data_IF_723178351468
#
_entry.id   IF_723178351468
#
_cell.length_a   1.000
_cell.length_b   1.000
_cell.length_c   1.000
_cell.angle_alpha   90.00
_cell.angle_beta   90.00
_cell.angle_gamma   90.00
#
_symmetry.space_group_name_H-M   'P 1'
#
loop_
_entity.id
_entity.type
_entity.pdbx_description
1 polymer ?
#
# COMPACT_ATOMS: atom_id res chain seq x y z
N UNK A 1 -12.18 -0.24 -19.46
CA UNK A 1 -11.46 -1.62 -19.30
C UNK A 1 -11.89 -1.56 -18.17
N UNK A 2 -12.21 -3.52 -17.74
CA UNK A 2 -12.12 -3.93 -16.47
C UNK A 2 -11.03 -4.85 -16.08
N UNK A 3 -10.26 -4.86 -15.04
CA UNK A 3 -9.10 -5.55 -14.51
C UNK A 3 -9.91 -6.25 -12.74
N UNK A 4 -9.57 -7.24 -11.95
CA UNK A 4 -9.58 -7.11 -10.80
C UNK A 4 -8.58 -6.87 -10.19
N UNK A 5 -8.84 -6.19 -9.05
CA UNK A 5 -7.94 -6.32 -8.00
C UNK A 5 -7.87 -6.51 -6.53
N UNK A 6 -7.26 -7.08 -6.19
CA UNK A 6 -6.80 -7.67 -4.87
C UNK A 6 -6.23 -7.02 -3.95
N UNK A 7 -6.71 -6.90 -2.58
CA UNK A 7 -5.68 -6.19 -1.77
C UNK A 7 -6.02 -7.33 -0.38
N UNK A 8 -4.38 -7.82 -0.19
CA UNK A 8 -4.04 -8.69 1.19
C UNK A 8 -3.25 -7.86 1.87
N UNK A 9 -4.26 -7.90 3.17
CA UNK A 9 -4.03 -6.52 4.69
C UNK A 9 -3.69 -7.84 4.98
N UNK A 10 -3.43 -7.53 6.64
CA UNK A 10 -3.19 -8.30 7.94
C UNK A 10 -4.68 -8.78 8.50
N UNK A 11 -5.71 -8.32 8.17
CA UNK A 11 -7.25 -8.31 9.03
C UNK A 11 -8.20 -8.75 7.84
N UNK A 12 -7.81 -8.84 6.93
CA UNK A 12 -8.60 -9.35 5.59
C UNK A 12 -8.14 -9.05 3.80
N UNK A 13 -8.71 -10.20 3.53
CA UNK A 13 -8.46 -10.24 1.89
C UNK A 13 -9.42 -9.39 1.08
N UNK A 14 -9.34 -8.59 0.62
CA UNK A 14 -10.35 -7.65 -0.20
C UNK A 14 -10.62 -7.57 -2.14
N UNK A 15 -11.53 -7.28 -2.23
CA UNK A 15 -11.17 -7.32 -4.27
C UNK A 15 -12.47 -7.24 -4.47
N UNK A 16 -12.45 -6.17 -5.80
CA UNK A 16 -13.48 -6.00 -6.89
C UNK A 16 -12.94 -6.10 -7.93
N UNK A 17 -13.64 -6.01 -9.32
CA UNK A 17 -13.58 -5.46 -9.68
C UNK A 17 -13.24 -4.22 -10.79
N UNK A 18 -12.00 -3.43 -11.11
CA UNK A 18 -11.62 -1.83 -10.73
C UNK A 18 -11.86 -1.84 -13.03
N UNK A 19 -12.57 -0.60 -12.86
CA UNK A 19 -12.77 0.04 -14.38
C UNK A 19 -11.71 0.88 -14.47
N UNK A 20 -10.50 0.79 -15.03
CA UNK A 20 -9.48 1.67 -15.00
C UNK A 20 -9.56 2.85 -15.85
N UNK A 21 -10.43 2.91 -16.72
CA UNK A 21 -10.87 4.34 -17.27
C UNK A 21 -11.51 5.27 -16.03
N UNK A 22 -11.99 4.95 -15.02
CA UNK A 22 -12.57 6.10 -13.42
C UNK A 22 -11.53 5.68 -12.59
N UNK A 23 -10.99 4.79 -12.89
CA UNK A 23 -10.03 5.01 -11.25
C UNK A 23 -10.63 4.46 -9.79
N UNK A 24 -11.70 3.86 -10.29
CA UNK A 24 -12.71 3.22 -9.23
C UNK A 24 -13.65 1.98 -9.30
N UNK A 25 -13.90 1.35 -8.50
CA UNK A 25 -14.77 -0.11 -7.78
C UNK A 25 -15.65 -0.08 -9.30
N UNK A 26 -15.73 -1.12 -9.96
CA UNK A 26 -16.75 -1.16 -11.07
C UNK A 26 -18.24 -2.21 -9.87
N UNK A 27 -18.09 -2.59 -9.23
CA UNK A 27 -18.71 -2.82 -7.96
C UNK A 27 -18.28 -3.37 -6.64
N UNK A 28 -19.08 -3.24 -5.35
CA UNK A 28 -18.82 -3.20 -3.93
C UNK A 28 -17.74 -4.44 -3.91
N UNK A 29 -16.73 -4.30 -3.54
CA UNK A 29 -15.62 -4.74 -3.18
C UNK A 29 -16.23 -6.37 -1.75
N UNK A 30 -16.06 -7.53 -2.15
CA UNK A 30 -15.90 -8.26 -1.18
C UNK A 30 -14.69 -8.70 -0.29
N UNK A 31 -15.10 -9.00 1.06
CA UNK A 31 -14.03 -9.06 1.79
C UNK A 31 -13.93 -10.30 2.72
N UNK A 32 -12.92 -11.57 2.69
CA UNK A 32 -13.06 -12.65 3.47
C UNK A 32 -11.92 -12.16 4.57
N UNK A 33 -11.68 -12.66 5.69
CA UNK A 33 -11.20 -12.29 6.91
C UNK A 33 -9.35 -13.22 6.48
N UNK A 34 -8.54 -12.19 6.83
CA UNK A 34 -6.72 -13.23 6.44
C UNK A 34 -6.71 -14.46 7.29
N UNK A 35 -6.46 -15.78 6.68
CA UNK A 35 -6.34 -16.59 8.11
C UNK A 35 -5.17 -16.61 9.21
N UNK A 36 -5.16 -16.98 10.23
CA UNK A 36 -4.36 -16.92 10.83
C UNK A 36 -3.58 -18.55 11.38
N UNK A 37 -2.54 -18.95 10.99
CA UNK A 37 -1.66 -18.24 10.46
C UNK A 37 -1.97 -17.92 9.11
N UNK A 38 -1.56 -16.60 8.42
CA UNK A 38 -1.87 -16.24 7.22
C UNK A 38 -0.35 -16.80 6.50
N UNK A 39 -0.38 -18.29 6.31
CA UNK A 39 0.39 -19.20 5.29
C UNK A 39 0.17 -19.00 4.01
N UNK A 40 1.13 -19.13 2.73
CA UNK A 40 0.61 -19.52 1.33
C UNK A 40 -0.55 -19.57 0.89
N UNK A 41 -0.75 -20.69 1.12
CA UNK A 41 -1.62 -22.06 0.90
C UNK A 41 -3.49 -21.00 1.65
N UNK A 42 -3.29 -20.89 2.65
CA UNK A 42 -4.05 -20.20 2.97
C UNK A 42 -4.66 -18.80 3.22
N UNK A 43 -3.63 -17.76 2.34
CA UNK A 43 -3.90 -16.65 1.76
C UNK A 43 -4.42 -17.23 0.14
N UNK A 44 -3.69 -17.94 -0.43
CA UNK A 44 -4.22 -18.17 -1.99
C UNK A 44 -5.64 -18.48 -2.25
N UNK A 45 -5.94 -19.51 -1.04
CA UNK A 45 -7.54 -20.12 -1.00
C UNK A 45 -8.80 -18.92 -0.22
N UNK A 46 -8.21 -17.65 0.08
CA UNK A 46 -8.43 -16.26 0.77
C UNK A 46 -8.94 -15.57 -0.38
N UNK A 47 -8.01 -15.64 -1.14
CA UNK A 47 -8.08 -14.54 -2.86
C UNK A 47 -8.88 -15.40 -4.09
N UNK A 48 -8.54 -16.61 -3.97
CA UNK A 48 -9.95 -17.63 -4.50
C UNK A 48 -11.27 -17.66 -4.16
N UNK A 49 -11.12 -17.18 -3.09
CA UNK A 49 -13.01 -17.47 -2.70
C UNK A 49 -13.42 -15.67 -3.21
N UNK A 50 -12.55 -14.72 -2.35
CA UNK A 50 -12.49 -13.31 -3.15
C UNK A 50 -13.33 -13.22 -4.47
N UNK A 51 -12.33 -13.96 -5.45
CA UNK A 51 -12.34 -13.94 -7.06
C UNK A 51 -13.46 -14.91 -7.04
N UNK A 52 -13.41 -15.46 -6.84
CA UNK A 52 -14.70 -16.35 -7.45
C UNK A 52 -16.30 -15.92 -7.24
N UNK A 53 -16.22 -15.01 -5.81
CA UNK A 53 -17.50 -14.12 -5.61
C UNK A 53 -17.88 -13.50 -6.93
N UNK A 54 -17.10 -13.25 -7.51
CA UNK A 54 -17.45 -12.19 -9.03
C UNK A 54 -17.54 -13.13 -9.93
N UNK A 55 -17.24 -13.92 -10.12
CA UNK A 55 -17.29 -15.28 -11.15
C UNK A 55 -16.25 -15.14 -12.42
N UNK A 56 -15.29 -14.13 -11.74
CA UNK A 56 -14.46 -13.36 -12.58
C UNK A 56 -13.43 -14.46 -13.32
N UNK A 57 -12.83 -13.64 -14.80
CA UNK A 57 -12.54 -14.79 -15.92
C UNK A 57 -11.28 -14.19 -16.54
N UNK A 58 -10.72 -12.62 -16.17
CA UNK A 58 -10.01 -12.12 -16.53
C UNK A 58 -8.46 -11.91 -15.54
N UNK A 59 -7.49 -11.26 -16.05
CA UNK A 59 -6.51 -11.51 -15.06
C UNK A 59 -6.63 -10.04 -14.28
N UNK A 60 -5.97 -10.80 -12.92
CA UNK A 60 -5.71 -10.01 -11.10
C UNK A 60 -4.60 -9.60 -11.22
N UNK A 61 -4.67 -8.56 -10.72
CA UNK A 61 -3.64 -7.88 -9.97
C UNK A 61 -3.99 -8.49 -8.11
N UNK A 62 -2.68 -8.00 -7.34
CA UNK A 62 -2.61 -8.52 -5.91
C UNK A 62 -1.53 -7.69 -5.32
N UNK A 63 -2.08 -7.19 -4.08
CA UNK A 63 -1.01 -6.46 -3.72
C UNK A 63 -0.40 -7.07 -2.25
N UNK A 64 0.46 -7.20 -2.18
CA UNK A 64 1.17 -8.26 -0.88
C UNK A 64 1.98 -7.19 0.18
N UNK A 65 1.99 -7.65 1.64
CA UNK A 65 2.71 -6.32 2.35
C UNK A 65 3.70 -7.08 2.42
N UNK A 66 4.67 -6.64 1.57
CA UNK A 66 6.19 -6.76 1.89
C UNK A 66 6.75 -6.43 0.67
N UNK A 67 8.10 -6.87 0.25
CA UNK A 67 8.79 -6.47 -1.10
C UNK A 67 8.52 -7.70 -1.65
N UNK A 68 8.47 -7.46 -3.02
CA UNK A 68 8.16 -8.46 -4.23
C UNK A 68 8.73 -8.29 -5.70
N UNK A 69 9.47 -9.16 -5.88
CA UNK A 69 10.36 -8.94 -6.98
C UNK A 69 9.96 -10.16 -7.63
N UNK A 70 9.79 -9.90 -9.36
CA UNK A 70 9.62 -10.39 -10.25
C UNK A 70 8.29 -11.75 -9.75
N UNK A 71 7.06 -11.36 -9.00
CA UNK A 71 6.30 -11.99 -8.57
C UNK A 71 6.64 -13.09 -7.24
N UNK A 72 8.20 -12.73 -6.85
CA UNK A 72 8.51 -13.68 -5.75
C UNK A 72 8.66 -12.69 -4.48
N UNK A 73 7.97 -13.14 -3.52
CA UNK A 73 7.75 -12.53 -2.01
C UNK A 73 9.51 -12.40 -1.51
N UNK A 74 9.79 -11.03 -1.13
CA UNK A 74 11.65 -11.62 -0.84
C UNK A 74 11.52 -10.90 1.40
N UNK A 75 10.02 -10.46 1.48
CA UNK A 75 10.08 -10.17 3.01
C UNK A 75 8.69 -10.20 3.57
N UNK A 76 8.77 -10.73 4.82
CA UNK A 76 7.30 -11.09 5.19
C UNK A 76 7.49 -10.59 6.42
N UNK A 77 6.90 -9.26 7.40
CA UNK A 77 7.07 -8.76 8.14
C UNK A 77 6.04 -9.45 8.91
N UNK A 78 4.82 -8.50 8.34
CA UNK A 78 3.08 -8.71 8.72
C UNK A 78 2.38 -10.13 8.76
N UNK A 79 3.14 -11.40 8.00
CA UNK A 79 2.73 -12.24 7.01
C UNK A 79 3.43 -13.62 7.70
N UNK A 80 2.89 -14.97 7.51
CA UNK A 80 3.51 -15.61 7.70
C UNK A 80 5.32 -16.02 7.18
N UNK A 81 6.09 -16.14 7.95
CA UNK A 81 7.95 -16.15 6.98
C UNK A 81 7.90 -17.18 6.51
N UNK A 82 6.65 -18.34 6.12
CA UNK A 82 6.91 -19.38 4.72
C UNK A 82 6.85 -18.46 3.63
N UNK A 83 6.24 -17.75 3.28
CA UNK A 83 6.26 -16.70 2.17
C UNK A 83 7.63 -16.39 1.66
N UNK A 84 8.70 -16.32 2.53
CA UNK A 84 10.00 -15.80 1.65
C UNK A 84 10.50 -16.74 0.58
N UNK A 85 10.81 -15.92 -0.05
CA UNK A 85 11.12 -17.19 -1.45
C UNK A 85 10.42 -17.64 -2.31
N UNK A 86 8.67 -17.18 -1.80
CA UNK A 86 7.53 -17.94 -2.62
C UNK A 86 7.59 -17.66 -3.38
N UNK A 87 7.53 -17.93 -4.91
CA UNK A 87 6.63 -17.17 -5.98
C UNK A 87 5.18 -16.96 -6.13
N UNK A 88 4.60 -15.80 -5.20
CA UNK A 88 3.51 -15.56 -5.43
C UNK A 88 2.21 -15.65 -6.81
N UNK A 89 3.06 -15.36 -7.70
CA UNK A 89 2.53 -14.92 -8.61
C UNK A 89 2.10 -16.16 -9.27
N UNK A 90 2.73 -17.18 -9.26
CA UNK A 90 2.63 -18.54 -9.61
C UNK A 90 1.74 -19.35 -8.97
N UNK A 91 1.91 -19.42 -7.42
CA UNK A 91 1.12 -19.80 -6.45
C UNK A 91 0.02 -19.92 -6.51
N UNK A 92 -0.75 -18.33 -6.57
CA UNK A 92 -1.94 -17.86 -6.61
C UNK A 92 -2.72 -17.82 -8.15
N UNK A 93 -1.59 -17.61 -9.06
CA UNK A 93 -2.00 -17.88 -10.66
C UNK A 93 -2.89 -19.44 -10.68
N UNK A 94 -1.78 -20.46 -9.88
CA UNK A 94 -1.85 -21.50 -9.90
C UNK A 94 -3.69 -22.25 -9.53
N UNK A 95 -3.78 -21.43 -8.46
CA UNK A 95 -5.14 -21.90 -7.40
C UNK A 95 -6.19 -21.18 -8.17
N UNK A 96 -5.68 -20.04 -8.90
CA UNK A 96 -7.26 -19.31 -9.78
C UNK A 96 -6.99 -19.93 -10.91
N UNK A 97 -6.69 -20.42 -11.58
CA UNK A 97 -6.35 -20.91 -13.19
C UNK A 97 -6.41 -19.49 -14.22
N UNK A 98 -5.84 -18.78 -13.50
CA UNK A 98 -5.98 -17.11 -14.05
C UNK A 98 -4.68 -16.42 -14.36
N UNK A 99 -4.64 -15.44 -15.20
CA UNK A 99 -3.27 -14.82 -15.29
C UNK A 99 -3.13 -13.94 -13.84
N UNK A 100 -1.88 -13.78 -13.14
CA UNK A 100 -1.57 -12.56 -12.19
C UNK A 100 -0.71 -12.38 -11.91
N UNK A 101 -0.51 -10.84 -11.37
CA UNK A 101 0.36 -10.07 -11.12
C UNK A 101 0.12 -9.60 -9.38
N UNK A 102 1.67 -9.64 -9.15
CA UNK A 102 1.75 -9.31 -7.66
C UNK A 102 2.71 -8.71 -7.13
N UNK A 103 2.34 -7.35 -6.38
CA UNK A 103 3.38 -6.16 -6.16
C UNK A 103 2.96 -5.47 -4.90
N UNK A 104 3.59 -5.01 -3.98
CA UNK A 104 4.06 -4.04 -2.88
C UNK A 104 2.42 -3.51 -2.43
N UNK A 105 2.30 -3.31 -1.74
CA UNK A 105 0.73 -2.78 -1.08
C UNK A 105 0.36 -1.37 -0.97
N UNK A 106 2.26 -0.92 -0.59
CA UNK A 106 2.21 0.89 -0.98
C UNK A 106 2.41 1.10 -2.09
N UNK A 107 3.17 0.20 -3.06
CA UNK A 107 3.49 0.85 -4.44
C UNK A 107 2.40 0.53 -5.04
N UNK A 108 1.26 0.14 -5.26
CA UNK A 108 0.19 -0.35 -5.56
C UNK A 108 -0.80 0.80 -5.27
N UNK A 109 -0.70 1.12 -3.93
CA UNK A 109 -1.88 2.65 -3.71
C UNK A 109 -1.16 3.86 -4.16
N UNK A 110 0.29 3.77 -4.16
CA UNK A 110 1.38 4.87 -5.14
C UNK A 110 0.78 4.98 -6.46
N UNK A 111 1.00 4.16 -6.77
CA UNK A 111 -0.03 4.16 -8.75
C UNK A 111 -0.99 4.41 -8.88
N UNK A 112 -2.25 4.40 -8.00
CA UNK A 112 -3.26 4.70 -7.71
C UNK A 112 -3.54 6.32 -7.72
N UNK A 113 -2.75 6.87 -6.77
CA UNK A 113 -2.75 8.18 -6.59
C UNK A 113 -2.21 9.26 -7.49
N UNK A 114 -1.14 8.39 -7.93
CA UNK A 114 -0.52 9.06 -9.18
C UNK A 114 -1.15 9.05 -10.30
N UNK A 115 -2.06 8.54 -10.59
CA UNK A 115 -2.94 8.42 -11.95
C UNK A 115 -4.70 8.77 -11.22
N UNK A 116 -5.27 8.48 -10.28
CA UNK A 116 -6.22 9.39 -10.14
C UNK A 116 -6.94 9.89 -8.96
N UNK A 117 -5.95 10.30 -7.96
CA UNK A 117 -5.75 10.92 -6.59
C UNK A 117 -4.64 12.21 -6.49
N UNK A 118 -4.04 12.56 -5.02
CA UNK A 118 -3.68 13.32 -4.76
C UNK A 118 -2.01 13.50 -5.36
N UNK A 119 -1.47 12.75 -6.49
CA UNK A 119 -0.12 12.69 -7.09
C UNK A 119 -0.24 12.37 -8.76
N UNK A 120 -2.02 13.40 -9.32
CA UNK A 120 -2.09 13.22 -10.70
C UNK A 120 -1.54 14.29 -11.08
N UNK A 121 -0.84 14.58 -12.45
CA UNK A 121 -0.04 15.74 -12.80
C UNK A 121 1.27 15.79 -12.42
N UNK A 122 1.80 15.47 -11.09
CA UNK A 122 2.35 15.93 -9.99
C UNK A 122 4.42 15.30 -10.90
N UNK A 123 5.10 16.23 -10.77
CA UNK A 123 6.01 15.89 -11.57
C UNK A 123 7.18 16.08 -10.53
N UNK A 124 8.40 15.46 -10.59
CA UNK A 124 9.43 15.46 -9.70
C UNK A 124 9.41 14.64 -8.72
N UNK A 125 9.84 14.35 -7.27
CA UNK A 125 10.46 13.19 -6.52
C UNK A 125 8.67 13.06 -5.54
N UNK A 126 7.97 12.55 -5.96
CA UNK A 126 6.90 12.04 -5.21
C UNK A 126 7.02 11.20 -4.33
N UNK A 127 6.72 11.39 -3.17
CA UNK A 127 6.49 9.83 -2.12
C UNK A 127 5.07 9.72 -1.21
N UNK A 128 4.23 8.14 -1.97
CA UNK A 128 3.33 8.09 -0.84
C UNK A 128 4.12 7.72 0.35
N UNK A 129 3.54 7.76 1.38
CA UNK A 129 3.77 7.13 2.56
C UNK A 129 2.63 6.75 3.54
N UNK A 130 2.23 5.19 3.95
CA UNK A 130 1.08 4.84 4.14
C UNK A 130 1.27 4.41 5.64
N UNK A 131 0.50 4.99 6.52
CA UNK A 131 1.00 5.19 8.25
C UNK A 131 -0.82 4.40 8.30
N UNK A 132 -0.04 2.90 8.88
CA UNK A 132 -0.84 1.63 9.39
C UNK A 132 -0.19 1.03 10.50
N UNK A 133 -0.34 -0.35 10.32
CA UNK A 133 0.58 -1.04 11.54
C UNK A 133 1.82 -0.92 11.48
N UNK A 134 2.42 -0.59 10.37
CA UNK A 134 3.56 -0.10 10.20
C UNK A 134 3.80 1.42 9.12
N UNK A 135 4.87 1.33 8.41
CA UNK A 135 4.92 2.94 7.60
C UNK A 135 5.12 1.64 6.38
N UNK A 136 4.71 1.85 5.24
CA UNK A 136 5.02 2.08 3.50
C UNK A 136 4.96 3.01 2.78
N UNK A 137 5.89 2.78 1.94
CA UNK A 137 5.90 3.94 1.23
C UNK A 137 6.40 3.30 -0.35
N UNK A 138 6.02 4.23 -1.04
CA UNK A 138 6.21 4.12 -2.77
C UNK A 138 7.22 5.52 -3.06
N UNK A 139 7.73 5.51 -3.61
CA UNK A 139 8.56 6.81 -4.52
C UNK A 139 8.90 6.73 -5.79
N UNK A 140 8.08 7.88 -6.35
CA UNK A 140 7.70 7.95 -7.22
C UNK A 140 9.24 9.37 -8.14
N UNK A 141 9.64 9.29 -9.82
CA UNK A 141 9.78 10.32 -9.84
C UNK A 141 9.77 10.37 -11.51
N UNK A 142 9.01 11.62 -11.63
CA UNK A 142 8.60 12.26 -12.89
C UNK A 142 7.37 11.33 -13.35
N UNK A 143 6.53 10.45 -12.15
CA UNK A 143 5.57 9.89 -12.20
C UNK A 143 5.63 8.30 -12.73
N UNK A 144 7.16 8.08 -12.67
CA UNK A 144 7.57 6.83 -12.84
C UNK A 144 8.10 5.90 -11.23
N UNK A 145 7.13 4.81 -10.99
CA UNK A 145 7.14 4.22 -9.90
C UNK A 145 9.26 4.10 -9.34
N UNK A 146 9.62 3.63 -8.42
CA UNK A 146 10.56 3.42 -7.41
C UNK A 146 10.34 2.16 -6.52
N UNK A 147 10.20 0.96 -7.37
CA UNK A 147 9.72 -0.18 -6.50
C UNK A 147 10.19 -0.66 -5.40
N UNK A 148 9.49 -0.98 -4.27
CA UNK A 148 9.86 -1.40 -3.76
C UNK A 148 10.19 -0.77 -2.54
N UNK A 149 10.10 0.35 -1.82
CA UNK A 149 11.02 1.30 -1.07
C UNK A 149 10.54 1.08 0.41
N UNK A 150 11.23 1.06 1.38
CA UNK A 150 10.93 0.53 2.74
C UNK A 150 11.37 1.52 3.36
N UNK A 151 10.86 2.87 3.17
CA UNK A 151 11.23 4.30 3.98
C UNK A 151 10.81 4.05 5.50
N UNK A 152 9.98 3.27 6.13
CA UNK A 152 9.21 2.93 7.22
C UNK A 152 10.63 2.80 7.71
N UNK A 153 11.76 1.63 7.44
CA UNK A 153 12.28 0.91 7.98
C UNK A 153 14.01 1.64 7.98
N UNK A 154 13.81 3.28 8.10
CA UNK A 154 15.02 3.90 8.10
C UNK A 154 14.75 4.25 9.67
N UNK A 155 16.47 4.02 9.88
CA UNK A 155 16.95 4.35 11.37
C UNK A 155 16.73 6.01 11.84
N UNK A 156 15.80 6.01 12.62
CA UNK A 156 15.80 7.18 13.29
C UNK A 156 16.05 7.23 14.56
N UNK A 157 17.16 8.13 15.00
CA UNK A 157 17.52 8.42 16.39
C UNK A 157 17.85 6.81 17.67
N UNK A 158 18.29 5.81 16.43
CA UNK A 158 18.45 4.54 16.95
C UNK A 158 17.26 3.68 16.97
N UNK A 159 16.31 3.95 16.30
CA UNK A 159 15.16 3.30 16.26
C UNK A 159 14.80 2.96 14.93
N UNK A 160 13.72 1.99 13.94
CA UNK A 160 13.15 2.11 13.77
C UNK A 160 12.21 2.51 13.01
N UNK A 161 12.41 3.38 11.81
CA UNK A 161 11.15 4.96 12.22
C UNK A 161 9.95 4.36 12.20
N UNK A 162 8.88 3.41 11.53
CA UNK A 162 7.86 2.62 12.03
C UNK A 162 7.28 2.68 13.39
N UNK A 163 8.55 1.92 14.25
CA UNK A 163 7.89 1.31 15.61
C UNK A 163 7.68 2.80 16.37
N UNK A 164 7.87 3.91 15.56
CA UNK A 164 7.79 5.58 16.46
C UNK A 164 6.64 6.59 16.04
N UNK A 165 6.81 5.78 14.54
CA UNK A 165 5.60 7.07 13.91
C UNK A 165 4.13 6.14 13.15
N UNK A 166 4.58 5.33 13.10
CA UNK A 166 3.21 4.42 12.35
C UNK A 166 2.05 5.02 13.56
N UNK A 167 0.90 4.25 12.70
CA UNK A 167 -0.57 4.80 13.99
C UNK A 167 -0.42 3.70 14.84
N UNK A 168 0.21 2.62 14.83
CA UNK A 168 -0.15 1.26 15.55
C UNK A 168 0.77 1.84 16.79
N UNK A 169 1.72 2.52 16.80
CA UNK A 169 2.90 3.42 17.97
C UNK A 169 1.89 4.12 18.17
N UNK A 170 1.38 5.20 17.53
CA UNK A 170 0.19 6.04 18.27
C UNK A 170 -0.83 5.81 19.37
N UNK A 171 -1.18 4.70 19.00
CA UNK A 171 -1.85 4.08 19.58
C UNK A 171 -1.95 2.77 20.65
N UNK A 172 -0.53 2.10 20.49
CA UNK A 172 -0.35 1.26 21.46
C UNK A 172 0.05 2.36 22.51
N UNK A 173 0.70 3.53 22.54
CA UNK A 173 1.50 4.41 23.45
C UNK A 173 0.57 5.80 23.49
N UNK A 174 -0.66 5.21 23.42
CA UNK A 174 -1.84 6.22 23.82
C UNK A 174 -1.69 7.87 23.60
N UNK A 175 -0.97 8.08 22.28
CA UNK A 175 -0.38 9.52 22.32
C UNK A 175 -1.23 10.54 21.94
N UNK A 176 -1.24 11.41 21.86
CA UNK A 176 -2.29 13.07 21.31
C UNK A 176 -2.00 12.90 19.96
N UNK A 177 -2.69 13.35 19.60
CA UNK A 177 -2.53 14.20 18.33
C UNK A 177 -1.52 15.09 18.15
N UNK A 178 -1.18 15.71 18.84
CA UNK A 178 0.19 16.63 18.92
C UNK A 178 1.59 16.09 18.89
N UNK A 179 1.51 14.89 20.03
CA UNK A 179 2.69 13.90 20.07
C UNK A 179 2.72 13.47 18.81
N UNK A 180 2.14 12.72 18.38
CA UNK A 180 2.37 12.41 17.25
C UNK A 180 2.52 12.47 15.98
N UNK A 181 1.72 13.97 15.92
CA UNK A 181 2.33 14.53 14.73
C UNK A 181 3.47 15.13 14.81
N UNK A 182 4.36 15.55 15.77
CA UNK A 182 5.32 15.63 16.17
C UNK A 182 6.35 14.46 15.56
N UNK A 183 5.89 13.24 16.14
CA UNK A 183 6.88 12.29 15.42
C UNK A 183 7.07 12.14 14.12
N UNK A 184 5.51 12.14 13.66
CA UNK A 184 5.43 11.85 12.06
C UNK A 184 6.51 13.06 11.18
N UNK A 185 5.87 14.23 11.76
CA UNK A 185 7.38 15.60 11.49
C UNK A 185 8.42 15.18 11.17
N UNK A 186 9.39 14.69 12.53
CA UNK A 186 10.52 14.56 12.53
C UNK A 186 11.14 12.96 11.64
N UNK A 187 9.97 12.11 11.07
CA UNK A 187 10.31 11.32 10.20
C UNK A 187 10.26 12.04 9.03
N UNK A 188 9.24 12.69 8.66
CA UNK A 188 9.24 13.54 7.57
C UNK A 188 10.57 15.02 6.90
N UNK A 189 10.88 15.40 7.78
CA UNK A 189 11.84 15.75 7.83
C UNK A 189 13.32 15.24 7.34
N UNK A 190 13.50 13.81 8.14
CA UNK A 190 14.53 12.95 7.72
C UNK A 190 14.32 12.36 6.34
N UNK A 191 13.51 11.84 5.61
CA UNK A 191 13.21 11.40 4.63
C UNK A 191 13.14 13.16 3.85
N UNK A 192 12.51 13.92 3.92
CA UNK A 192 12.89 15.53 2.92
C UNK A 192 14.29 15.57 2.65
N UNK A 193 15.09 15.53 3.82
CA UNK A 193 16.66 15.99 3.92
C UNK A 193 17.64 14.41 2.85
N UNK A 194 16.91 13.58 2.78
CA UNK A 194 17.08 12.18 2.05
C UNK A 194 16.85 12.56 0.22
N UNK A 195 15.65 12.75 0.04
CA UNK A 195 15.08 12.44 -0.97
C UNK A 195 14.86 13.56 -1.86
N UNK A 196 14.78 14.69 -0.95
CA UNK A 196 13.94 16.25 -1.44
C UNK A 196 12.96 16.56 -1.96
N UNK A 197 11.87 15.52 -1.73
CA UNK A 197 10.57 15.42 -2.54
C UNK A 197 9.77 16.60 -2.87
N UNK A 198 9.37 17.51 -3.93
CA UNK A 198 8.02 18.08 -4.35
C UNK A 198 6.50 17.81 -3.18
N UNK A 199 6.39 16.66 -3.15
CA UNK A 199 5.09 16.02 -2.09
C UNK A 199 5.09 15.12 -1.63
N UNK A 200 4.52 15.02 -0.32
CA UNK A 200 4.42 14.14 0.34
C UNK A 200 2.87 13.30 0.40
N UNK A 201 2.23 12.42 -0.20
CA UNK A 201 0.84 11.61 -0.37
C UNK A 201 0.92 11.12 0.97
N UNK A 202 0.02 11.38 2.23
CA UNK A 202 -0.50 10.47 3.21
C UNK A 202 -1.44 10.17 3.14
N UNK A 203 -1.15 8.50 2.72
CA UNK A 203 -1.95 7.40 2.71
C UNK A 203 -2.51 6.54 4.29
N UNK A 204 -3.17 5.52 4.16
CA UNK A 204 -3.44 4.58 5.09
C UNK A 204 -4.84 5.04 5.90
N UNK A 205 -4.81 4.22 6.92
CA UNK A 205 -6.52 4.34 7.34
C UNK A 205 -6.62 6.04 8.24
N UNK A 206 -5.57 6.91 8.35
CA UNK A 206 -5.44 7.36 8.99
C UNK A 206 -5.16 8.77 8.07
N UNK A 207 -5.68 9.08 7.12
CA UNK A 207 -5.41 9.75 6.00
C UNK A 207 -7.10 10.20 6.34
N UNK A 208 -8.12 9.47 6.50
CA UNK A 208 -9.31 9.96 6.64
C UNK A 208 -9.52 11.06 7.97
N UNK A 209 -8.14 10.84 8.96
CA UNK A 209 -8.43 11.77 10.17
C UNK A 209 -6.77 13.00 9.96
N UNK A 210 -6.32 13.05 8.74
CA UNK A 210 -5.85 14.05 7.87
C UNK A 210 -5.94 15.53 8.94
N UNK A 211 -6.98 16.08 8.88
CA UNK A 211 -7.20 17.50 9.68
C UNK A 211 -6.90 17.64 11.00
N UNK A 212 -6.59 16.24 11.74
CA UNK A 212 -6.07 16.36 13.19
C UNK A 212 -4.66 16.62 13.59
N UNK A 213 -3.91 16.56 12.44
CA UNK A 213 -2.57 16.10 12.55
C UNK A 213 -2.00 16.84 11.64
N UNK A 214 -2.20 16.85 10.13
CA UNK A 214 -1.39 17.65 9.32
C UNK A 214 -0.83 19.01 9.45
N UNK A 215 -1.98 19.75 10.19
CA UNK A 215 -2.22 21.02 10.41
C UNK A 215 -0.94 21.53 12.00
N UNK A 216 -0.57 20.37 12.44
CA UNK A 216 0.74 20.73 13.37
C UNK A 216 1.55 20.17 13.26
N UNK A 217 1.90 20.07 11.52
CA UNK A 217 3.07 19.61 11.10
C UNK A 217 4.23 20.71 10.38
N UNK A 218 4.95 21.02 10.64
CA UNK A 218 5.59 22.50 10.50
C UNK A 218 7.16 22.33 9.96
N UNK A 219 8.05 22.98 9.56
CA UNK A 219 8.81 22.98 9.13
C UNK A 219 9.43 21.93 7.84
N UNK A 220 8.85 21.15 7.33
CA UNK A 220 8.41 20.25 5.87
C UNK A 220 8.54 21.23 4.71
N UNK A 221 9.52 21.17 3.65
CA UNK A 221 9.13 22.22 2.94
C UNK A 221 8.83 21.85 1.13
N UNK A 222 8.39 20.27 1.73
CA UNK A 222 7.62 19.47 0.50
C UNK A 222 6.20 19.63 0.76
N UNK A 223 5.15 20.03 -0.29
CA UNK A 223 3.91 19.86 -0.24
C UNK A 223 3.17 18.51 0.52
N UNK A 224 2.51 18.90 1.54
CA UNK A 224 2.12 17.00 2.06
C UNK A 224 0.50 17.40 1.97
N UNK A 225 0.21 16.42 1.94
CA UNK A 225 -1.29 16.39 0.87
C UNK A 225 -1.84 14.65 1.76
N UNK A 226 -3.19 14.65 2.09
CA UNK A 226 -3.95 13.34 2.41
C UNK A 226 -4.22 12.82 0.88
N UNK A 227 -3.93 11.41 0.81
CA UNK A 227 -4.38 10.75 0.22
C UNK A 227 -6.11 10.46 -0.93
N UNK A 228 -6.55 10.53 -1.71
CA UNK A 228 -7.78 10.75 -2.34
C UNK A 228 -8.36 9.05 -2.46
N UNK A 229 -7.71 8.25 -3.03
CA UNK A 229 -8.67 7.22 -2.82
C UNK A 229 -8.65 6.01 -1.95
N UNK A 230 -8.51 6.74 -0.95
CA UNK A 230 -8.24 5.78 0.61
C UNK A 230 -7.95 4.59 0.68
N UNK A 231 -9.37 4.05 0.87
CA UNK A 231 -9.20 2.16 1.26
C UNK A 231 -9.35 1.36 0.01
N UNK A 232 -9.84 1.65 -1.29
CA UNK A 232 -9.54 1.26 -2.96
C UNK A 232 -8.30 1.66 -3.32
N UNK A 233 -7.25 2.50 -2.77
CA UNK A 233 -6.35 2.74 -3.82
C UNK A 233 -5.49 1.18 -3.72
N UNK A 234 -5.17 0.22 -2.58
CA UNK A 234 -4.30 -0.63 -3.08
C UNK A 234 -5.17 -1.49 -4.39
N UNK A 235 -6.59 -1.68 -4.35
CA UNK A 235 -7.32 -2.81 -5.34
C UNK A 235 -7.20 -1.77 -6.48
N UNK A 236 -7.13 -0.68 -6.55
CA UNK A 236 -7.13 0.08 -7.62
C UNK A 236 -5.77 0.09 -8.32
N UNK A 237 -4.52 0.18 -7.87
CA UNK A 237 -3.44 0.35 -8.15
C UNK A 237 -2.95 -1.34 -8.57
N UNK A 238 -3.44 -2.09 -7.83
CA UNK A 238 -3.52 -3.46 -8.18
C UNK A 238 -3.48 -4.10 -9.48
N UNK A 239 -5.02 -3.75 -9.85
CA UNK A 239 -5.75 -3.84 -11.35
C UNK A 239 -4.74 -3.20 -12.19
N UNK A 240 -4.48 -1.67 -12.02
CA UNK A 240 -3.65 -0.88 -12.98
C UNK A 240 -1.99 -2.09 -13.67
N UNK A 241 -1.18 -2.00 -12.10
CA UNK A 241 -0.50 -2.81 -12.23
C UNK A 241 -0.46 -4.45 -13.13
N UNK A 242 -1.54 -4.87 -13.03
CA UNK A 242 -2.14 -5.75 -14.09
C UNK A 242 -2.46 -5.59 -15.50
N UNK A 243 -2.64 -4.48 -15.67
CA UNK A 243 -3.40 -3.93 -17.16
C UNK A 243 -1.93 -3.78 -17.93
N UNK A 244 -0.74 -3.25 -17.20
CA UNK A 244 0.47 -3.42 -17.99
C UNK A 244 1.27 -4.09 -18.07
N UNK A 245 1.11 -5.35 -18.69
CA UNK A 245 1.40 -6.20 -18.96
C UNK A 245 1.18 -7.28 -20.23
#
# INVERSE_FOLDING_TARGET
>A
MQIFGVDIGGSGIKGAPVDLDRGDLAQERHKVLTPHPATPDGVADGVADVVKHFDWSGTVGITFPGVVTDGTVRTAANVDKSWIDVDAATLIGGRLGLPVTVLNDADAAGIAEMTFGAGRDRKGTVILLTFGTGIGSAVFRNGRLVPNTELGHLELHGHDAETRASTKAKEDEDLSWHHWAHRVQKYLEHVEMLFSPELFIIGGGVSRKADKFLPLIEGVRAEIVPAELENNAGIVGAAMAASSR
#
